data_IF_860006416304
#
_entry.id   IF_860006416304
#
_cell.length_a   1.000
_cell.length_b   1.000
_cell.length_c   1.000
_cell.angle_alpha   90.00
_cell.angle_beta   90.00
_cell.angle_gamma   90.00
#
_symmetry.space_group_name_H-M   'P 1'
#
loop_
_entity.id
_entity.type
_entity.pdbx_description
1 polymer ?
#
# COMPACT_ATOMS: atom_id res chain seq x y z
N UNK A 1 1.36 -17.53 -54.30
CA UNK A 1 1.19 -16.16 -53.66
C UNK A 1 1.13 -16.09 -52.18
N UNK A 2 2.02 -16.21 -51.38
CA UNK A 2 1.76 -15.98 -50.34
C UNK A 2 2.06 -14.68 -49.96
N UNK A 3 0.61 -13.59 -49.23
CA UNK A 3 0.79 -12.47 -48.59
C UNK A 3 1.53 -12.75 -47.60
N UNK A 4 2.59 -12.73 -46.82
CA UNK A 4 3.11 -12.72 -45.30
C UNK A 4 2.25 -10.78 -44.78
N UNK A 5 1.75 -10.96 -44.31
CA UNK A 5 1.07 -10.40 -43.23
C UNK A 5 1.84 -9.84 -42.48
N UNK A 6 3.03 -9.08 -42.69
CA UNK A 6 4.01 -8.15 -41.76
C UNK A 6 2.68 -7.48 -40.53
N UNK A 7 2.45 -8.47 -39.13
CA UNK A 7 2.36 -7.72 -38.12
C UNK A 7 3.30 -6.73 -37.70
N UNK A 8 2.82 -5.57 -37.92
CA UNK A 8 3.30 -4.43 -36.85
C UNK A 8 3.56 -4.28 -35.47
N UNK A 9 4.54 -4.83 -34.61
CA UNK A 9 4.57 -4.84 -33.13
C UNK A 9 4.04 -3.26 -32.56
N UNK A 10 3.07 -2.99 -32.73
CA UNK A 10 2.96 -1.31 -32.02
C UNK A 10 3.75 -1.59 -30.45
N UNK A 11 4.68 -1.24 -30.74
CA UNK A 11 5.73 -0.79 -29.48
C UNK A 11 4.62 0.40 -28.94
N UNK A 12 4.02 -0.23 -27.53
CA UNK A 12 3.83 1.25 -26.51
C UNK A 12 4.72 2.29 -26.50
N UNK A 13 4.62 3.05 -26.64
CA UNK A 13 5.47 3.99 -25.75
C UNK A 13 5.79 4.10 -24.54
N UNK A 14 7.25 3.41 -23.77
CA UNK A 14 7.20 4.20 -22.56
C UNK A 14 7.09 5.54 -21.93
N UNK A 15 6.34 5.31 -21.02
CA UNK A 15 6.07 6.64 -20.41
C UNK A 15 7.24 6.94 -19.34
N UNK A 16 7.25 8.39 -19.23
CA UNK A 16 8.49 8.70 -18.23
C UNK A 16 7.64 9.54 -17.07
N UNK A 17 8.32 9.13 -15.69
CA UNK A 17 7.93 9.63 -14.42
C UNK A 17 8.38 11.54 -15.24
N UNK A 18 7.62 12.23 -13.92
CA UNK A 18 8.35 13.11 -13.40
C UNK A 18 8.79 13.16 -11.91
N UNK A 19 10.09 12.58 -12.33
CA UNK A 19 10.90 12.55 -10.76
C UNK A 19 11.13 13.50 -10.16
N UNK A 20 11.08 14.73 -10.36
CA UNK A 20 11.47 16.34 -10.00
C UNK A 20 10.23 16.29 -8.82
N UNK A 21 9.02 16.01 -9.54
CA UNK A 21 7.57 16.38 -8.88
C UNK A 21 7.07 15.15 -8.16
N UNK A 22 7.35 14.01 -8.44
CA UNK A 22 7.69 12.83 -7.60
C UNK A 22 8.51 12.64 -6.47
N UNK A 23 9.31 13.28 -6.11
CA UNK A 23 10.24 13.55 -5.18
C UNK A 23 9.99 14.54 -4.31
N UNK A 24 9.17 15.15 -4.91
CA UNK A 24 8.82 16.58 -4.55
C UNK A 24 7.26 16.46 -3.71
N UNK A 25 6.43 15.05 -3.42
CA UNK A 25 5.65 14.40 -2.74
C UNK A 25 5.93 13.66 -2.02
N UNK A 26 4.84 13.72 -0.79
CA UNK A 26 4.67 12.73 0.05
C UNK A 26 4.47 11.39 -1.00
N UNK A 27 5.26 10.64 -0.32
CA UNK A 27 5.11 9.34 -1.14
C UNK A 27 4.68 7.94 -0.04
N UNK A 28 3.69 7.45 0.07
CA UNK A 28 3.20 6.43 0.56
C UNK A 28 2.48 4.92 -0.61
N UNK A 29 2.99 4.24 0.35
CA UNK A 29 2.41 2.72 -0.11
C UNK A 29 1.19 2.05 0.96
N UNK A 30 0.71 1.20 0.36
CA UNK A 30 -0.41 0.53 1.11
C UNK A 30 0.71 -1.33 1.79
N UNK A 31 1.11 -1.06 2.46
CA UNK A 31 1.53 -2.05 2.96
C UNK A 31 0.88 -3.44 4.35
N UNK A 32 0.70 -4.14 3.79
CA UNK A 32 0.47 -5.39 4.50
C UNK A 32 1.58 -6.22 5.62
N UNK A 33 2.13 -6.21 6.60
CA UNK A 33 3.48 -7.10 7.42
C UNK A 33 2.94 -8.38 7.15
N UNK A 34 1.32 -8.75 7.68
CA UNK A 34 1.14 -10.50 7.03
C UNK A 34 0.95 -10.79 6.49
N UNK A 35 1.73 -11.42 5.45
CA UNK A 35 1.68 -12.08 3.53
C UNK A 35 1.49 -13.83 4.58
N UNK A 36 0.09 -14.07 4.56
CA UNK A 36 0.27 -16.01 4.41
C UNK A 36 -0.53 -16.60 3.96
N UNK A 37 -0.52 -17.69 3.90
CA UNK A 37 -1.87 -18.94 3.18
C UNK A 37 -3.24 -18.39 3.93
N UNK A 38 -4.06 -17.99 3.13
CA UNK A 38 -5.03 -17.61 3.17
C UNK A 38 -5.27 -16.26 4.21
N UNK A 39 -4.28 -15.29 3.69
CA UNK A 39 -4.70 -14.11 3.93
C UNK A 39 -5.28 -13.52 2.43
N UNK A 40 -6.55 -13.03 2.75
CA UNK A 40 -7.27 -12.72 1.36
C UNK A 40 -6.64 -11.41 1.01
N UNK A 41 -5.45 -10.55 1.31
CA UNK A 41 -5.14 -9.63 0.43
C UNK A 41 -3.63 -9.75 0.12
N UNK A 42 -2.90 -10.85 1.03
CA UNK A 42 -0.98 -11.25 0.75
C UNK A 42 -1.08 -12.14 -0.42
N UNK A 43 -2.34 -13.45 -0.28
CA UNK A 43 -2.26 -14.73 -1.22
C UNK A 43 -2.50 -14.47 -2.46
N UNK A 44 -1.60 -14.89 -3.60
CA UNK A 44 -1.42 -14.57 -4.62
C UNK A 44 -2.71 -15.29 -5.75
N UNK A 45 -3.81 -14.13 -5.50
CA UNK A 45 -4.73 -15.24 -6.49
C UNK A 45 -4.71 -16.13 -7.50
N UNK A 46 -5.11 -17.25 -7.71
CA UNK A 46 -4.89 -17.98 -8.69
C UNK A 46 -5.51 -18.01 -9.88
N UNK A 47 -6.30 -17.07 -10.05
CA UNK A 47 -6.82 -15.95 -11.14
C UNK A 47 -5.78 -15.34 -12.20
N UNK A 48 -4.68 -14.94 -11.51
CA UNK A 48 -4.02 -14.35 -11.81
C UNK A 48 -2.67 -15.06 -12.26
N UNK A 49 -1.90 -14.69 -13.43
CA UNK A 49 -1.02 -15.75 -13.77
C UNK A 49 -0.18 -16.40 -13.09
N UNK A 50 0.31 -17.73 -13.60
CA UNK A 50 1.13 -18.41 -12.75
C UNK A 50 2.30 -17.67 -12.57
N UNK A 51 2.69 -17.65 -11.32
CA UNK A 51 4.20 -17.22 -11.42
C UNK A 51 4.01 -15.27 -10.25
N UNK A 52 2.69 -14.67 -10.40
CA UNK A 52 2.87 -13.70 -10.05
C UNK A 52 2.81 -13.19 -8.06
N UNK A 53 3.99 -13.44 -7.62
CA UNK A 53 3.94 -13.91 -6.03
C UNK A 53 5.47 -13.05 -5.60
N UNK A 54 5.61 -12.91 -4.42
CA UNK A 54 6.45 -12.27 -3.94
C UNK A 54 8.20 -12.61 -4.20
N UNK A 55 9.00 -12.43 -4.23
CA UNK A 55 10.47 -13.15 -4.48
C UNK A 55 11.03 -13.80 -2.77
N UNK A 56 10.82 -12.73 -2.18
CA UNK A 56 10.78 -13.31 -0.55
C UNK A 56 10.13 -14.07 -0.27
N UNK A 57 10.38 -15.09 1.10
CA UNK A 57 9.31 -16.23 1.12
C UNK A 57 8.73 -14.97 2.99
N UNK A 58 7.36 -15.45 2.58
CA UNK A 58 5.96 -14.68 3.27
C UNK A 58 6.37 -15.46 4.69
N UNK A 59 6.64 -16.35 5.04
CA UNK A 59 6.76 -17.22 6.31
C UNK A 59 6.38 -15.96 7.21
N UNK A 60 7.11 -15.26 7.74
CA UNK A 60 7.13 -14.05 8.82
C UNK A 60 7.36 -12.69 8.84
N UNK A 61 6.94 -11.85 9.01
CA UNK A 61 7.12 -10.68 9.13
C UNK A 61 8.85 -10.20 10.29
N UNK A 62 9.54 -10.93 9.72
CA UNK A 62 11.01 -10.57 10.81
C UNK A 62 11.95 -9.56 10.47
N UNK A 63 12.50 -9.04 11.49
CA UNK A 63 13.82 -8.10 11.03
C UNK A 63 14.03 -7.53 10.31
N UNK A 64 14.83 -8.54 9.32
CA UNK A 64 15.54 -8.56 7.95
C UNK A 64 14.57 -8.49 7.34
N UNK A 65 13.28 -8.97 6.56
CA UNK A 65 12.25 -8.51 6.23
C UNK A 65 12.02 -7.31 6.01
N UNK A 66 11.68 -6.52 7.83
CA UNK A 66 11.16 -5.19 7.66
C UNK A 66 12.35 -4.07 7.14
N UNK A 67 13.72 -4.65 7.20
CA UNK A 67 14.59 -3.81 6.72
C UNK A 67 14.99 -3.77 5.09
N UNK A 68 14.67 -4.86 4.60
CA UNK A 68 14.56 -5.24 3.54
C UNK A 68 13.91 -3.92 2.52
N UNK A 69 12.49 -4.30 3.56
CA UNK A 69 10.99 -3.52 2.42
C UNK A 69 11.57 -2.17 3.05
N UNK A 70 11.55 -1.57 4.02
CA UNK A 70 11.73 -0.53 4.00
C UNK A 70 13.35 0.45 3.27
N UNK A 71 14.20 -0.65 3.14
CA UNK A 71 15.37 0.23 2.54
C UNK A 71 15.05 -0.38 0.48
N UNK A 72 14.31 -0.96 0.34
CA UNK A 72 13.41 -0.82 -1.18
C UNK A 72 12.16 0.36 -1.32
N UNK A 73 11.70 0.82 -0.40
CA UNK A 73 11.19 1.52 -0.73
C UNK A 73 11.46 2.60 -0.62
N UNK A 74 12.70 3.42 0.44
CA UNK A 74 13.27 4.53 0.90
C UNK A 74 14.08 4.59 -1.09
N UNK A 75 14.69 3.57 -1.70
CA UNK A 75 14.59 3.61 -2.42
C UNK A 75 14.38 4.18 -4.05
N UNK A 76 13.30 3.98 -3.79
CA UNK A 76 12.11 4.19 -4.44
C UNK A 76 11.08 5.55 -4.22
N UNK A 77 12.01 6.64 -3.53
CA UNK A 77 11.70 7.63 -2.76
C UNK A 77 9.94 7.80 -2.04
N UNK A 78 10.04 6.66 -1.53
CA UNK A 78 8.83 6.33 -0.38
C UNK A 78 8.76 6.93 0.79
N UNK A 79 8.23 7.55 1.19
CA UNK A 79 7.96 8.46 2.66
C UNK A 79 7.60 7.26 4.07
N UNK A 80 6.35 6.88 3.36
CA UNK A 80 5.56 6.07 4.70
C UNK A 80 4.71 5.06 3.83
N UNK A 81 4.64 4.41 4.72
CA UNK A 81 3.33 3.15 4.84
C UNK A 81 2.10 3.62 4.84
N UNK A 82 1.23 2.98 4.22
CA UNK A 82 -0.74 2.93 5.61
C UNK A 82 -0.53 1.64 5.64
N UNK A 83 -0.03 1.49 7.20
CA UNK A 83 0.39 0.35 7.64
C UNK A 83 -1.05 -0.57 7.62
N UNK A 84 -1.39 -1.39 7.03
CA UNK A 84 -3.10 -2.56 7.10
C UNK A 84 -2.50 -3.58 8.50
N UNK A 85 -3.91 -3.20 9.36
CA UNK A 85 -3.75 -4.16 10.81
C UNK A 85 -5.34 -4.61 10.87
N UNK A 86 -5.35 -5.92 11.17
CA UNK A 86 -6.67 -6.62 11.39
C UNK A 86 -7.07 -6.81 12.26
N UNK A 87 -8.17 -7.24 12.93
CA UNK A 87 -8.28 -7.66 14.89
C UNK A 87 -7.47 -9.05 14.58
N UNK A 88 -7.44 -9.74 13.40
CA UNK A 88 -6.58 -11.36 13.72
C UNK A 88 -5.35 -11.12 14.30
N UNK A 89 -4.89 -10.54 13.35
CA UNK A 89 -3.46 -10.50 13.49
C UNK A 89 -3.43 -9.23 14.85
N UNK A 90 -4.13 -8.87 15.40
CA UNK A 90 -3.75 -7.80 16.46
C UNK A 90 -3.97 -8.81 18.03
N UNK A 91 -4.71 -10.22 17.91
CA UNK A 91 -5.36 -10.83 18.71
C UNK A 91 -3.84 -11.92 19.33
N UNK A 92 -2.37 -11.54 17.95
CA UNK A 92 -1.67 -12.32 18.66
C UNK A 92 -0.65 -10.99 19.33
N UNK A 93 -0.15 -11.45 20.38
CA UNK A 93 1.17 -11.34 21.06
C UNK A 93 2.49 -10.78 20.43
N UNK A 94 2.71 -11.88 19.58
CA UNK A 94 4.00 -11.64 18.99
C UNK A 94 4.11 -10.47 17.76
N UNK A 95 2.57 -10.63 17.24
CA UNK A 95 2.60 -9.38 15.60
C UNK A 95 2.62 -8.05 16.61
N UNK A 96 1.94 -8.41 18.02
CA UNK A 96 1.87 -6.32 18.29
C UNK A 96 3.12 -6.29 18.96
N UNK A 97 4.15 -6.94 19.16
CA UNK A 97 5.62 -6.32 19.60
C UNK A 97 6.03 -6.33 18.01
N UNK A 98 5.85 -6.96 17.07
CA UNK A 98 6.41 -6.52 15.48
C UNK A 98 6.29 -5.39 15.59
N UNK A 99 4.94 -5.25 15.56
CA UNK A 99 4.27 -3.65 15.04
C UNK A 99 5.21 -2.83 15.95
N UNK A 100 5.46 -3.07 17.13
CA UNK A 100 5.80 -1.31 17.62
C UNK A 100 7.48 -1.59 17.57
N UNK A 101 7.94 -2.66 17.06
CA UNK A 101 9.60 -2.46 16.27
C UNK A 101 9.02 -2.12 14.81
N UNK A 102 8.72 -2.16 14.72
CA UNK A 102 8.31 -1.45 12.87
C UNK A 102 8.22 -0.31 12.66
N UNK A 103 7.18 0.39 14.15
CA UNK A 103 7.17 2.01 14.55
C UNK A 103 8.81 2.51 14.93
N UNK A 104 9.18 1.80 15.74
CA UNK A 104 10.48 2.16 16.37
C UNK A 104 11.75 2.14 14.85
N UNK A 105 11.84 1.18 13.73
CA UNK A 105 12.59 1.39 13.06
C UNK A 105 12.06 2.35 12.05
N UNK A 106 10.96 2.66 11.60
CA UNK A 106 9.94 4.04 11.28
C UNK A 106 10.56 5.11 11.06
N UNK A 107 10.71 5.51 12.68
CA UNK A 107 11.20 6.59 13.78
C UNK A 107 12.32 6.70 14.03
N UNK A 108 13.46 5.95 13.62
CA UNK A 108 15.02 5.89 13.05
C UNK A 108 15.25 6.69 11.79
N UNK A 109 14.56 5.57 11.16
CA UNK A 109 14.55 6.50 9.52
C UNK A 109 13.83 7.55 9.42
N UNK A 110 12.91 8.29 9.99
CA UNK A 110 11.88 9.64 9.46
C UNK A 110 11.03 8.82 8.53
N UNK A 111 10.40 7.87 8.53
CA UNK A 111 9.30 7.04 7.81
C UNK A 111 8.26 7.44 8.30
N UNK A 112 6.99 7.69 7.31
CA UNK A 112 6.07 7.77 7.98
C UNK A 112 5.01 6.82 8.03
N UNK A 113 4.61 6.85 9.14
CA UNK A 113 3.37 5.56 9.26
C UNK A 113 1.78 6.14 9.39
N UNK A 114 0.81 5.74 8.25
CA UNK A 114 -0.37 5.90 8.69
C UNK A 114 -1.17 4.74 8.89
N UNK A 115 -2.14 4.39 10.04
CA UNK A 115 -2.90 3.17 10.53
C UNK A 115 -4.10 3.02 9.47
N UNK A 116 -3.89 1.65 9.16
CA UNK A 116 -5.38 1.54 7.84
C UNK A 116 -5.46 0.16 8.50
N UNK A 117 -6.91 0.17 8.84
CA UNK A 117 -7.33 -1.04 9.63
C UNK A 117 -8.51 -1.49 8.46
N UNK A 118 -8.00 -2.85 8.78
CA UNK A 118 -8.69 -3.73 7.58
C UNK A 118 -9.22 -5.11 7.88
N UNK A 119 -10.40 -5.33 7.29
CA UNK A 119 -10.83 -6.78 8.04
C UNK A 119 -11.76 -7.77 6.65
N UNK A 120 -11.32 -8.76 6.76
CA UNK A 120 -12.30 -9.70 5.64
C UNK A 120 -13.47 -9.70 5.98
N UNK A 121 -14.04 -9.33 7.29
CA UNK A 121 -14.89 -9.60 7.76
C UNK A 121 -15.86 -8.63 8.38
N UNK A 122 -17.58 -8.33 8.32
CA UNK A 122 -18.28 -6.77 8.96
C UNK A 122 -18.26 -7.04 9.80
N UNK A 123 -17.16 -7.30 11.05
CA UNK A 123 -17.37 -7.02 12.11
C UNK A 123 -16.74 -6.04 12.75
N UNK A 124 -17.58 -5.32 13.19
CA UNK A 124 -17.26 -4.28 13.80
C UNK A 124 -16.45 -4.37 15.27
N UNK A 125 -17.26 -5.29 15.92
CA UNK A 125 -16.35 -5.39 17.38
C UNK A 125 -14.84 -5.76 17.28
N UNK A 126 -14.48 -6.00 16.75
CA UNK A 126 -12.73 -6.55 16.25
C UNK A 126 -11.92 -4.98 16.09
N UNK A 127 -12.50 -4.02 15.07
CA UNK A 127 -11.85 -3.41 15.11
C UNK A 127 -11.56 -1.78 16.24
N UNK A 128 -12.49 -1.83 16.97
CA UNK A 128 -12.54 -1.45 18.12
C UNK A 128 -11.03 -1.68 19.06
N UNK A 129 -11.06 -3.05 19.11
CA UNK A 129 -9.61 -3.62 19.73
C UNK A 129 -8.49 -2.91 19.00
N UNK A 130 -8.46 -2.78 17.57
CA UNK A 130 -6.96 -2.51 16.88
C UNK A 130 -6.71 -1.17 17.30
N UNK A 131 -8.28 -0.25 17.55
CA UNK A 131 -8.04 1.57 17.59
C UNK A 131 -7.24 1.79 19.24
N UNK A 132 -8.07 0.54 20.32
CA UNK A 132 -7.71 0.71 21.36
C UNK A 132 -6.58 0.31 22.22
N UNK A 133 -6.01 -0.92 21.29
CA UNK A 133 -4.18 -1.13 20.87
C UNK A 133 -3.56 -0.23 20.97
N UNK A 134 -3.86 0.79 19.93
CA UNK A 134 -3.34 1.78 18.87
C UNK A 134 -2.76 2.76 20.02
N UNK A 135 -4.08 3.22 21.04
CA UNK A 135 -3.81 3.71 21.78
C UNK A 135 -3.23 3.52 23.31
N UNK A 136 -3.23 2.48 23.82
CA UNK A 136 -2.99 1.67 25.49
C UNK A 136 -1.64 1.21 25.16
N UNK A 137 -0.94 0.78 23.37
CA UNK A 137 0.45 1.22 23.45
C UNK A 137 1.34 2.38 22.93
N UNK A 138 0.52 3.20 23.24
CA UNK A 138 1.50 4.54 22.65
C UNK A 138 1.54 4.59 21.24
N UNK A 139 1.00 3.77 20.26
CA UNK A 139 1.63 3.50 19.22
C UNK A 139 1.61 5.51 18.15
N UNK A 140 0.00 5.35 18.84
CA UNK A 140 -0.22 7.01 17.94
C UNK A 140 0.81 7.96 18.71
N UNK A 141 1.33 7.87 19.46
CA UNK A 141 2.31 8.81 19.99
C UNK A 141 4.12 9.00 19.58
N UNK A 142 4.20 7.65 18.15
CA UNK A 142 5.42 7.34 17.75
C UNK A 142 5.40 8.67 16.72
N UNK A 143 6.94 9.11 17.14
CA UNK A 143 7.29 10.21 15.74
C UNK A 143 7.25 9.76 14.39
N UNK A 144 6.78 8.60 14.30
CA UNK A 144 7.00 7.90 13.11
C UNK A 144 5.08 8.00 12.22
N UNK A 145 4.73 7.84 13.31
CA UNK A 145 2.85 8.34 12.93
C UNK A 145 2.43 9.90 12.05
N UNK A 146 2.02 9.79 10.99
CA UNK A 146 2.04 10.62 10.13
C UNK A 146 0.66 11.94 10.69
N UNK A 147 0.86 12.66 10.93
CA UNK A 147 -0.25 13.90 11.55
C UNK A 147 -0.57 14.92 10.11
N UNK A 148 -1.47 14.88 10.05
CA UNK A 148 -2.39 15.98 8.96
C UNK A 148 -2.87 16.94 9.94
N UNK A 149 -2.82 18.05 9.59
CA UNK A 149 -3.54 19.09 10.44
C UNK A 149 -3.94 18.98 12.28
N UNK A 150 -2.49 18.42 12.71
CA UNK A 150 -2.81 18.31 13.78
C UNK A 150 -3.42 17.12 14.29
N UNK A 151 -4.36 16.30 13.40
CA UNK A 151 -4.87 14.88 13.69
C UNK A 151 -3.94 13.62 12.90
N UNK A 152 -4.16 12.35 13.56
CA UNK A 152 -4.16 11.15 13.13
C UNK A 152 -4.75 10.71 11.99
N UNK A 153 -4.51 11.06 10.64
CA UNK A 153 -5.43 9.52 9.90
C UNK A 153 -5.60 8.69 10.63
N UNK A 154 -6.65 8.03 10.39
CA UNK A 154 -7.25 6.98 10.45
C UNK A 154 -7.70 6.32 9.48
N UNK A 155 -7.32 4.77 8.62
CA UNK A 155 -7.89 4.79 7.12
C UNK A 155 -8.56 3.37 7.79
N UNK A 156 -9.86 3.36 7.32
CA UNK A 156 -10.71 2.01 7.92
C UNK A 156 -10.87 1.46 5.74
N UNK A 157 -11.11 0.20 5.59
CA UNK A 157 -11.77 -0.45 4.60
C UNK A 157 -13.52 0.05 4.44
N UNK A 158 -14.16 0.08 3.91
CA UNK A 158 -15.52 0.88 3.66
C UNK A 158 -15.99 -0.24 4.22
N UNK A 159 -15.97 -1.45 4.59
CA UNK A 159 -17.02 -2.46 4.88
C UNK A 159 -17.73 -2.12 6.63
N UNK A 160 -16.26 -0.98 7.47
CA UNK A 160 -16.16 -0.89 8.42
C UNK A 160 -16.59 0.81 9.24
N UNK A 161 -18.12 0.58 9.71
CA UNK A 161 -18.17 1.94 10.16
C UNK A 161 -18.11 1.74 11.90
N UNK A 162 -17.00 2.89 11.95
CA UNK A 162 -16.60 2.83 13.26
C UNK A 162 -17.06 4.10 13.89
N UNK A 163 -17.93 3.61 15.00
CA UNK A 163 -17.69 4.79 16.31
C UNK A 163 -16.86 4.12 17.08
N UNK A 164 -16.34 4.83 16.65
CA UNK A 164 -14.90 4.97 18.24
C UNK A 164 -15.14 5.82 19.52
N UNK A 165 -15.40 4.90 20.20
CA UNK A 165 -15.59 5.72 21.40
C UNK A 165 -14.17 6.39 21.96
N UNK A 166 -14.15 7.50 22.96
CA UNK A 166 -13.35 8.38 22.90
C UNK A 166 -13.55 9.31 22.53
N UNK A 167 -12.20 10.25 23.04
CA UNK A 167 -11.69 11.95 22.47
C UNK A 167 -11.49 11.27 21.05
N UNK A 168 -12.31 11.83 19.89
CA UNK A 168 -11.85 11.72 18.91
C UNK A 168 -11.18 12.93 18.28
N UNK A 169 -11.03 13.91 18.81
CA UNK A 169 -9.93 15.05 18.44
C UNK A 169 -8.88 14.79 17.99
N UNK A 170 -7.85 13.37 18.58
CA UNK A 170 -6.89 13.22 17.95
C UNK A 170 -6.66 12.56 16.49
N UNK A 171 -8.21 11.98 16.15
CA UNK A 171 -8.09 11.23 15.11
C UNK A 171 -8.87 11.52 13.93
N UNK A 172 -8.62 11.46 12.53
CA UNK A 172 -9.51 12.09 11.43
C UNK A 172 -9.37 10.85 10.32
N UNK A 173 -11.07 10.37 10.73
CA UNK A 173 -11.14 8.95 9.87
C UNK A 173 -11.43 9.42 8.09
N UNK A 174 -11.02 8.44 7.45
CA UNK A 174 -10.83 8.38 6.26
C UNK A 174 -11.43 6.72 5.71
N UNK A 175 -12.06 6.54 4.61
CA UNK A 175 -12.84 5.45 4.07
C UNK A 175 -11.96 5.04 2.42
N UNK A 176 -11.56 3.88 2.47
CA UNK A 176 -10.63 3.62 1.75
C UNK A 176 -11.39 2.36 1.07
N UNK A 177 -12.29 2.41 -0.32
CA UNK A 177 -12.54 0.57 -0.46
C UNK A 177 -11.00 0.08 -1.33
N UNK A 178 -10.76 -0.72 -0.24
CA UNK A 178 -9.24 -1.59 -1.00
C UNK A 178 -9.59 -2.42 -1.81
N UNK A 179 -10.59 -3.06 -2.13
CA UNK A 179 -10.77 -3.84 -3.32
C UNK A 179 -10.93 -2.99 -4.45
N UNK A 180 -11.01 -1.91 -4.46
CA UNK A 180 -11.39 -0.64 -6.12
C UNK A 180 -10.05 0.29 -5.83
N UNK A 181 -9.61 0.11 -4.96
CA UNK A 181 -8.13 1.19 -4.62
C UNK A 181 -8.70 2.48 -5.02
N UNK A 182 -9.80 3.27 -4.15
CA UNK A 182 -10.60 4.94 -3.93
C UNK A 182 -10.60 4.99 -2.69
N UNK A 183 -10.40 6.30 -2.43
CA UNK A 183 -11.22 6.51 -1.21
C UNK A 183 -12.84 7.18 -1.81
N UNK A 184 -13.26 6.97 -0.69
CA UNK A 184 -15.14 6.69 -0.31
C UNK A 184 -15.49 8.08 0.24
N UNK A 185 -15.47 8.87 0.84
CA UNK A 185 -15.27 9.95 1.61
C UNK A 185 -16.04 11.46 1.18
N UNK A 186 -16.86 11.63 1.53
CA UNK A 186 -17.51 13.12 0.93
C UNK A 186 -16.66 14.45 1.22
N UNK A 187 -15.46 14.17 1.77
CA UNK A 187 -14.57 15.10 2.47
C UNK A 187 -13.43 14.90 1.14
N UNK A 188 -12.69 16.31 0.89
CA UNK A 188 -11.43 16.17 0.15
C UNK A 188 -10.32 15.39 0.88
N UNK A 189 -10.56 14.06 0.39
CA UNK A 189 -9.15 13.01 0.60
C UNK A 189 -7.74 13.50 0.68
N UNK A 190 -7.30 13.97 1.44
CA UNK A 190 -5.74 14.47 1.48
C UNK A 190 -4.91 13.46 0.92
N UNK A 191 -5.03 12.71 0.19
CA UNK A 191 -4.16 11.47 -0.82
C UNK A 191 -5.23 11.62 -1.89
N UNK A 192 -3.85 10.87 -3.48
CA UNK A 192 -4.35 10.82 -4.57
C UNK A 192 -3.86 9.26 -4.80
N UNK A 193 -5.11 8.62 -5.10
CA UNK A 193 -4.01 7.23 -5.44
C UNK A 193 -3.45 7.10 -6.62
N UNK A 194 -2.09 6.63 -6.85
CA UNK A 194 -1.53 6.05 -7.73
C UNK A 194 -1.73 4.41 -8.04
N UNK A 195 -2.28 3.63 -9.01
CA UNK A 195 -2.05 2.37 -8.98
C UNK A 195 -1.43 1.86 -10.33
N UNK A 196 -0.58 0.54 -9.73
CA UNK A 196 -0.12 -0.04 -11.07
C UNK A 196 -0.46 -0.91 -11.64
N UNK A 197 -2.11 -1.08 -11.71
CA UNK A 197 -2.71 -1.75 -12.42
C UNK A 197 -4.50 -1.21 -12.70
N UNK A 198 -4.96 -1.67 -13.70
CA UNK A 198 -6.42 -0.86 -13.36
C UNK A 198 -7.37 -1.92 -13.26
N UNK A 199 -6.94 -3.43 -14.04
CA UNK A 199 -7.87 -4.61 -12.93
C UNK A 199 -6.96 -6.26 -13.42
N UNK A 200 -7.54 -6.85 -12.30
CA UNK A 200 -6.90 -7.90 -12.35
C UNK A 200 -6.19 -8.99 -13.93
N UNK A 201 -7.53 -8.93 -14.71
CA UNK A 201 -7.31 -9.27 -16.24
C UNK A 201 -6.83 -8.63 -16.94
N UNK A 202 -6.08 -7.31 -16.96
CA UNK A 202 -5.05 -6.46 -18.06
C UNK A 202 -3.92 -6.54 -17.54
N UNK A 203 -3.49 -7.01 -16.68
CA UNK A 203 -2.05 -7.25 -16.00
C UNK A 203 -0.85 -7.79 -16.87
N UNK A 204 -1.30 -8.50 -17.86
CA UNK A 204 -0.17 -9.01 -19.13
C UNK A 204 0.69 -7.47 -19.68
N UNK A 205 0.46 -6.77 -20.60
CA UNK A 205 1.56 -6.42 -21.61
C UNK A 205 1.81 -4.97 -20.68
N UNK A 206 1.02 -4.12 -20.02
CA UNK A 206 1.49 -3.12 -19.36
C UNK A 206 2.29 -2.57 -18.62
N UNK A 207 2.18 -3.89 -17.47
CA UNK A 207 3.03 -4.23 -16.38
C UNK A 207 4.62 -4.00 -16.12
N UNK A 208 5.15 -4.87 -17.29
CA UNK A 208 6.48 -4.48 -17.17
C UNK A 208 7.16 -3.65 -17.46
N UNK A 209 6.51 -2.40 -18.10
CA UNK A 209 6.67 -1.14 -18.51
C UNK A 209 6.41 -0.23 -17.60
N UNK A 210 5.63 -0.51 -17.01
CA UNK A 210 4.98 0.22 -15.27
C UNK A 210 4.28 1.59 -15.92
N UNK A 211 3.97 1.20 -17.21
CA UNK A 211 3.41 2.58 -17.32
C UNK A 211 1.85 2.86 -17.06
N UNK A 212 1.31 1.92 -16.12
CA UNK A 212 -0.07 2.41 -15.64
C UNK A 212 0.19 3.22 -14.44
N UNK A 213 1.59 2.57 -13.92
CA UNK A 213 1.71 2.96 -12.38
C UNK A 213 2.19 4.62 -12.82
N UNK A 214 3.42 4.64 -14.14
CA UNK A 214 3.61 6.07 -14.14
C UNK A 214 2.75 7.06 -14.77
N UNK A 215 2.01 6.44 -15.48
CA UNK A 215 0.53 7.54 -15.81
C UNK A 215 -0.22 7.82 -14.44
N UNK A 216 -0.07 6.97 -14.07
CA UNK A 216 -1.24 7.09 -12.27
C UNK A 216 -0.82 8.15 -11.49
N UNK A 217 0.94 8.11 -11.50
CA UNK A 217 1.41 8.84 -10.59
C UNK A 217 1.35 10.39 -11.64
N UNK A 218 2.03 10.47 -12.70
CA UNK A 218 1.88 11.91 -13.07
C UNK A 218 0.14 12.47 -13.22
N UNK A 219 -0.80 11.68 -13.05
CA UNK A 219 -1.56 11.87 -13.53
C UNK A 219 -2.48 12.59 -12.05
N UNK A 220 -1.83 12.65 -10.81
CA UNK A 220 -1.84 12.82 -9.22
C UNK A 220 -0.65 14.13 -9.30
N UNK A 221 0.56 14.49 -9.98
CA UNK A 221 0.99 15.18 -10.09
C UNK A 221 0.37 16.73 -10.80
N UNK A 222 -0.14 16.09 -11.84
CA UNK A 222 -0.85 17.30 -12.79
C UNK A 222 -1.93 17.94 -11.52
N UNK A 223 -2.44 17.03 -10.90
CA UNK A 223 -3.86 17.82 -10.18
C UNK A 223 -3.40 18.26 -8.97
N UNK A 224 -1.82 18.67 -8.57
CA UNK A 224 -1.07 19.55 -7.68
C UNK A 224 -1.35 18.22 -6.16
N UNK A 225 -1.85 17.26 -6.42
CA UNK A 225 -1.67 16.67 -5.16
C UNK A 225 -0.16 16.39 -4.35
N UNK A 226 0.15 16.75 -3.59
CA UNK A 226 1.01 16.65 -2.29
C UNK A 226 1.56 15.42 -1.67
N UNK A 227 0.20 14.79 -1.47
CA UNK A 227 0.00 13.26 -1.00
C UNK A 227 -0.45 12.28 -2.02
N UNK A 228 0.59 11.29 -2.19
CA UNK A 228 0.39 10.19 -2.93
C UNK A 228 0.48 8.74 -2.43
N UNK A 229 -0.48 7.76 -2.59
CA UNK A 229 -0.69 6.79 -1.97
C UNK A 229 -0.23 5.74 -3.16
N UNK A 230 0.84 4.83 -3.14
CA UNK A 230 1.02 4.11 -4.19
C UNK A 230 0.07 2.98 -3.92
N UNK A 231 -0.53 2.49 -4.70
CA UNK A 231 -1.41 1.45 -4.56
C UNK A 231 -0.75 -0.14 -4.93
N UNK A 232 -0.67 -1.13 -4.63
CA UNK A 232 -0.30 -1.07 -3.35
C UNK A 232 1.70 -2.26 -3.09
N UNK A 233 2.39 -2.09 -2.05
CA UNK A 233 3.41 -2.69 -1.88
C UNK A 233 3.41 -4.11 -2.37
N UNK A 234 2.62 -4.78 -1.42
CA UNK A 234 2.49 -6.14 -1.55
C UNK A 234 0.79 -6.85 -1.39
N UNK A 235 -0.23 -6.41 -2.59
CA UNK A 235 -1.39 -6.63 -2.15
C UNK A 235 -1.22 -7.29 -3.51
N UNK A 236 -1.04 -8.80 -3.67
CA UNK A 236 -0.82 -9.76 -4.75
C UNK A 236 -2.03 -10.49 -5.37
N UNK A 237 -3.51 -9.98 -3.90
CA UNK A 237 -4.70 -10.58 -4.45
C UNK A 237 -5.60 -9.90 -5.50
N UNK A 238 -5.25 -8.91 -5.63
CA UNK A 238 -5.44 -8.04 -7.15
C UNK A 238 -4.59 -7.83 -8.12
N UNK A 239 -2.95 -8.27 -7.83
CA UNK A 239 -2.63 -8.12 -9.11
C UNK A 239 -1.38 -6.47 -8.36
N UNK A 240 -1.92 -5.81 -7.71
CA UNK A 240 -1.07 -4.32 -7.24
C UNK A 240 0.07 -3.97 -6.89
N UNK A 241 0.62 -5.60 -6.57
CA UNK A 241 1.91 -5.10 -5.58
C UNK A 241 2.91 -4.66 -7.05
N UNK A 242 3.99 -3.39 -6.25
CA UNK A 242 4.62 -3.62 -6.86
C UNK A 242 6.24 -3.74 -6.28
N UNK A 243 6.51 -3.89 -4.90
CA UNK A 243 7.45 -4.54 -4.58
C UNK A 243 8.16 -6.03 -5.86
N UNK A 244 9.17 -6.41 -5.10
CA UNK A 244 10.25 -7.90 -6.36
C UNK A 244 9.08 -8.77 -6.02
N UNK A 245 8.76 -9.39 -7.19
CA UNK A 245 8.10 -10.11 -7.31
C UNK A 245 8.42 -11.37 -8.88
N UNK A 246 7.88 -12.39 -8.78
CA UNK A 246 8.12 -13.22 -9.71
C UNK A 246 7.83 -12.62 -10.93
N UNK A 247 7.09 -12.49 -11.41
CA UNK A 247 6.58 -11.85 -13.16
C UNK A 247 7.52 -10.91 -13.46
N UNK A 248 7.54 -9.61 -13.05
CA UNK A 248 8.01 -8.32 -13.76
C UNK A 248 9.08 -8.42 -12.72
N UNK A 249 9.55 -8.72 -11.89
CA UNK A 249 10.72 -8.76 -10.97
C UNK A 249 10.66 -7.24 -10.11
N UNK A 250 11.63 -6.28 -10.78
CA UNK A 250 11.69 -5.01 -10.13
C UNK A 250 11.18 -3.37 -11.07
N UNK A 251 10.35 -4.01 -12.22
CA UNK A 251 10.35 -3.17 -12.92
C UNK A 251 9.80 -1.85 -12.30
N UNK A 252 8.31 -2.08 -11.92
CA UNK A 252 7.33 -1.29 -11.02
C UNK A 252 8.38 -0.32 -10.00
N UNK A 253 9.84 -0.93 -9.32
CA UNK A 253 10.15 -0.20 -8.31
C UNK A 253 11.83 0.25 -9.17
N UNK A 254 11.85 0.29 -10.55
CA UNK A 254 12.78 0.79 -11.04
C UNK A 254 12.43 1.97 -12.01
N UNK A 255 11.15 2.16 -11.88
CA UNK A 255 10.23 3.79 -12.61
C UNK A 255 10.59 4.62 -11.77
N UNK A 256 10.48 4.05 -10.32
CA UNK A 256 10.28 5.14 -9.01
C UNK A 256 12.00 5.72 -8.55
N UNK A 257 12.54 4.70 -9.04
CA UNK A 257 14.23 4.96 -8.54
C UNK A 257 15.44 5.82 -9.83
#
# INVERSE_FOLDING_TARGET
MVFLASCKTFSVPELTLDKEAYVASDVFVLYFPYAYKGNAYTYPNPRLKKGFRPIADYGTWHNERMDNDLRDMRSAHIDGVFLCLSPVDMADKNKREMISHFLEKCSQLQFKVVFCLVSDTPLALGMENVVNYIQDRHWDKSPSVYVIDGKIPLVFNESISLSVKGDNTRFTNLSLDIAKGIFSNTLPCPFDIAKSTISPETIIADRTKANILVKSINDAIERQSRRILVFSWNYYANGSAIEKNTFDYDSQLKVLQ
#
